data_IF_581843852708
#
_entry.id   IF_581843852708
#
_cell.length_a   1.000
_cell.length_b   1.000
_cell.length_c   1.000
_cell.angle_alpha   90.00
_cell.angle_beta   90.00
_cell.angle_gamma   90.00
#
_symmetry.space_group_name_H-M   'P 1'
#
loop_
_entity.id
_entity.type
_entity.pdbx_description
1 polymer ?
#
# COMPACT_ATOMS: atom_id res chain seq x y z
N UNK A 1 15.50 -4.29 -25.70
CA UNK A 1 14.48 -3.91 -24.95
C UNK A 1 13.13 -5.21 -24.17
N UNK A 2 13.20 -5.24 -23.12
CA UNK A 2 12.37 -6.00 -22.35
C UNK A 2 11.33 -5.29 -22.18
N UNK A 3 10.08 -5.48 -22.60
CA UNK A 3 8.78 -5.06 -21.90
C UNK A 3 8.50 -4.66 -20.81
N UNK A 4 7.85 -4.08 -20.28
CA UNK A 4 7.41 -3.97 -18.90
C UNK A 4 6.55 -4.47 -18.59
N UNK A 5 6.28 -5.38 -17.25
CA UNK A 5 5.17 -6.48 -16.95
C UNK A 5 4.15 -5.82 -15.96
N UNK A 6 2.99 -5.39 -16.18
CA UNK A 6 2.29 -5.13 -15.35
C UNK A 6 0.99 -6.26 -15.00
N UNK A 7 0.29 -6.14 -13.28
CA UNK A 7 -0.36 -6.78 -13.22
C UNK A 7 -1.24 -6.29 -12.23
N UNK A 8 -2.51 -6.56 -12.14
CA UNK A 8 -3.59 -5.65 -11.15
C UNK A 8 -3.81 -6.61 -9.85
N UNK A 9 -3.26 -6.29 -8.72
CA UNK A 9 -3.18 -6.96 -7.54
C UNK A 9 -4.58 -7.10 -6.78
N UNK A 10 -4.85 -8.01 -5.95
CA UNK A 10 -6.57 -7.90 -5.63
C UNK A 10 -6.62 -6.99 -4.52
N UNK A 11 -5.48 -6.32 -3.71
CA UNK A 11 -5.36 -4.99 -3.33
C UNK A 11 -5.52 -3.80 -3.90
N UNK A 12 -6.14 -3.68 -4.98
CA UNK A 12 -5.65 -2.42 -6.02
C UNK A 12 -4.76 -1.78 -6.87
N UNK A 13 -3.41 -2.35 -5.73
CA UNK A 13 -2.16 -2.08 -6.48
C UNK A 13 -1.66 -2.57 -8.20
N UNK A 14 -0.61 -2.49 -8.45
CA UNK A 14 -0.10 -2.55 -9.66
C UNK A 14 1.29 -3.68 -9.78
N UNK A 15 1.13 -4.34 -9.66
CA UNK A 15 2.62 -4.87 -9.66
C UNK A 15 3.55 -4.37 -10.96
N UNK A 16 4.81 -3.79 -10.99
CA UNK A 16 4.98 -3.31 -12.43
C UNK A 16 6.57 -3.83 -12.32
N UNK A 17 6.86 -4.59 -13.51
CA UNK A 17 8.59 -4.81 -13.62
C UNK A 17 9.07 -4.51 -14.66
N UNK A 18 10.15 -3.79 -14.71
CA UNK A 18 10.26 -3.17 -15.53
C UNK A 18 12.38 -2.47 -15.25
N UNK A 19 12.98 -2.61 -16.04
CA UNK A 19 14.31 -2.56 -16.64
C UNK A 19 15.00 -3.64 -15.12
N UNK A 20 14.66 -4.72 -14.65
CA UNK A 20 15.06 -5.75 -14.12
C UNK A 20 14.61 -5.21 -12.27
N UNK A 21 14.05 -4.18 -12.03
CA UNK A 21 13.03 -3.81 -10.82
C UNK A 21 11.96 -4.00 -10.75
N UNK A 22 11.62 -4.57 -9.26
CA UNK A 22 10.06 -4.14 -9.30
C UNK A 22 9.24 -3.69 -7.79
N UNK A 23 8.09 -2.89 -8.38
CA UNK A 23 7.76 -2.52 -6.95
C UNK A 23 6.21 -2.44 -7.35
N UNK A 24 5.47 -1.97 -6.61
CA UNK A 24 3.78 -1.83 -6.35
C UNK A 24 3.57 -0.58 -6.33
N UNK A 25 2.57 -0.04 -7.50
CA UNK A 25 2.26 1.08 -7.85
C UNK A 25 0.58 1.16 -7.17
N UNK A 26 -0.07 2.50 -6.52
CA UNK A 26 -1.30 2.71 -6.44
C UNK A 26 -1.25 3.83 -7.37
N UNK A 27 -2.32 4.15 -8.11
CA UNK A 27 -2.99 5.62 -8.58
C UNK A 27 -3.93 5.92 -8.16
N UNK A 28 -4.40 7.31 -7.07
CA UNK A 28 -5.54 7.95 -6.88
C UNK A 28 -5.95 8.73 -7.66
N UNK A 29 -7.15 8.82 -8.44
CA UNK A 29 -7.87 10.26 -8.50
C UNK A 29 -7.57 11.51 -7.05
N UNK A 30 -7.21 12.38 -7.58
CA UNK A 30 -6.90 13.96 -6.73
C UNK A 30 -8.54 13.88 -6.62
N UNK A 31 -8.85 14.74 -5.36
CA UNK A 31 -10.00 15.34 -4.44
C UNK A 31 -10.61 16.30 -5.34
N UNK A 32 -9.05 17.53 -5.89
CA UNK A 32 -9.38 18.55 -6.48
C UNK A 32 -9.99 18.36 -8.39
N UNK A 33 -10.39 18.32 -8.72
CA UNK A 33 -10.41 18.22 -10.13
C UNK A 33 -9.57 18.94 -10.88
N UNK A 34 -8.94 19.78 -10.68
CA UNK A 34 -7.76 20.39 -11.51
C UNK A 34 -6.10 19.44 -10.56
N UNK A 35 -6.32 18.68 -9.93
CA UNK A 35 -5.23 17.77 -9.09
C UNK A 35 -4.71 17.31 -10.20
N UNK A 36 -3.20 16.97 -10.13
CA UNK A 36 -2.52 15.74 -10.74
C UNK A 36 -2.61 14.59 -10.16
N UNK A 37 -3.16 13.67 -10.80
CA UNK A 37 -3.53 11.44 -9.97
C UNK A 37 -2.17 11.71 -9.47
N UNK A 38 -2.21 11.25 -8.27
CA UNK A 38 -1.36 10.81 -7.09
C UNK A 38 -0.96 9.83 -7.38
N UNK A 39 -0.08 8.75 -7.53
CA UNK A 39 0.93 7.96 -7.39
C UNK A 39 1.76 7.79 -6.13
N UNK A 40 1.38 6.48 -5.28
CA UNK A 40 2.40 6.00 -4.37
C UNK A 40 3.21 4.76 -5.06
N UNK A 41 4.15 4.53 -4.97
CA UNK A 41 5.29 3.76 -5.41
C UNK A 41 6.05 2.92 -3.97
N UNK A 42 5.75 1.82 -4.02
CA UNK A 42 6.42 0.79 -2.90
C UNK A 42 7.24 0.10 -3.54
N UNK A 43 8.65 0.70 -3.32
CA UNK A 43 9.73 -0.49 -3.77
C UNK A 43 10.06 -1.19 -3.32
N UNK A 44 10.25 -2.60 -4.00
CA UNK A 44 10.68 -3.87 -3.93
C UNK A 44 11.68 -4.43 -2.37
N UNK A 45 12.35 -3.16 -2.46
CA UNK A 45 13.04 -3.27 -0.81
C UNK A 45 12.58 -2.84 0.45
N UNK A 46 11.17 -2.06 0.20
CA UNK A 46 10.57 -1.49 1.34
C UNK A 46 9.39 -2.74 1.59
N UNK A 47 9.41 -3.79 0.84
CA UNK A 47 7.85 -4.44 0.65
C UNK A 47 7.38 -4.85 1.92
N UNK A 48 8.83 -5.97 2.70
CA UNK A 48 8.61 -6.08 3.85
C UNK A 48 8.85 -4.82 5.22
N UNK A 49 9.71 -3.90 5.28
CA UNK A 49 9.20 -3.06 6.58
C UNK A 49 8.02 -2.33 5.91
N UNK A 50 6.88 -1.98 4.46
CA UNK A 50 5.55 -1.60 4.47
C UNK A 50 4.83 -2.51 5.52
N UNK A 51 5.00 -4.13 5.06
CA UNK A 51 3.99 -4.96 5.69
C UNK A 51 3.99 -4.78 7.20
N UNK A 52 5.47 -4.28 8.06
CA UNK A 52 6.04 -4.39 9.70
C UNK A 52 5.03 -3.23 9.87
N UNK A 53 5.56 -1.99 8.66
CA UNK A 53 4.90 -0.68 9.19
C UNK A 53 3.19 -1.01 9.24
N UNK A 54 2.60 -1.35 8.03
CA UNK A 54 1.26 -1.74 8.04
C UNK A 54 0.77 -2.60 9.36
N UNK A 55 1.05 -3.41 9.34
CA UNK A 55 0.88 -4.21 11.27
C UNK A 55 1.19 -3.55 12.23
N UNK A 56 1.70 -2.76 12.52
CA UNK A 56 2.43 -2.24 14.00
C UNK A 56 0.77 -0.97 13.62
N UNK A 57 1.05 -0.29 12.92
CA UNK A 57 -0.32 1.18 12.61
C UNK A 57 -1.61 0.44 12.52
N UNK A 58 -1.93 -0.64 12.04
CA UNK A 58 -3.22 -1.37 12.31
C UNK A 58 -3.11 -1.54 13.83
N UNK A 59 -2.71 -2.22 14.35
CA UNK A 59 -2.78 -2.64 15.81
C UNK A 59 -2.86 -1.08 16.79
N UNK A 60 -1.89 0.20 16.07
CA UNK A 60 -2.34 1.18 16.95
C UNK A 60 -3.55 1.95 16.94
N UNK A 61 -3.94 1.87 15.32
CA UNK A 61 -5.14 1.87 15.16
C UNK A 61 -6.95 1.32 15.55
N UNK A 62 -6.41 0.20 15.95
CA UNK A 62 -7.34 -0.44 16.57
C UNK A 62 -7.35 -0.60 18.12
N UNK A 63 -6.66 0.14 18.75
CA UNK A 63 -5.89 0.58 20.00
C UNK A 63 -7.07 1.60 20.45
N UNK A 64 -6.69 2.96 19.41
CA UNK A 64 -7.14 4.05 19.85
C UNK A 64 -8.82 4.53 18.91
N UNK A 65 -9.38 3.67 17.96
CA UNK A 65 -10.08 3.91 17.01
C UNK A 65 -11.60 3.86 17.99
N UNK A 66 -11.90 3.84 19.25
CA UNK A 66 -13.20 4.05 20.15
C UNK A 66 -12.42 5.19 21.46
N UNK A 67 -11.55 5.56 21.39
CA UNK A 67 -10.94 6.01 22.45
C UNK A 67 -10.71 7.69 22.11
N UNK A 68 -10.32 7.65 20.68
CA UNK A 68 -9.62 9.39 20.31
C UNK A 68 -10.53 10.35 20.10
N UNK A 69 -10.26 11.65 21.12
CA UNK A 69 -10.82 12.31 20.48
C UNK A 69 -11.32 13.38 19.18
N UNK A 70 -12.56 13.69 19.37
CA UNK A 70 -13.32 13.52 18.46
C UNK A 70 -12.25 15.08 17.33
N UNK A 71 -11.67 15.61 18.38
CA UNK A 71 -10.79 16.47 17.18
C UNK A 71 -9.51 16.73 16.23
N UNK A 72 -9.40 15.01 16.91
CA UNK A 72 -8.27 14.32 16.05
C UNK A 72 -8.70 13.72 14.78
N UNK A 73 -8.47 13.93 13.31
CA UNK A 73 -8.52 13.42 12.39
C UNK A 73 -7.63 12.24 11.93
N UNK A 74 -6.12 12.31 11.75
CA UNK A 74 -5.02 12.02 11.13
C UNK A 74 -4.21 12.29 11.92
N UNK A 75 -3.71 10.83 12.27
CA UNK A 75 -2.12 10.67 12.96
C UNK A 75 -1.62 10.17 11.98
N UNK A 76 0.02 11.29 11.68
CA UNK A 76 1.12 10.90 11.29
C UNK A 76 1.44 9.23 11.75
N UNK A 77 2.07 8.43 10.78
CA UNK A 77 2.03 6.59 11.35
C UNK A 77 3.46 6.04 10.79
N UNK A 78 3.91 5.19 10.43
CA UNK A 78 5.50 4.92 10.06
C UNK A 78 4.56 4.22 8.72
N UNK A 79 6.54 4.64 7.73
CA UNK A 79 6.22 4.72 6.54
C UNK A 79 5.35 5.78 5.50
N UNK A 80 5.33 6.61 6.60
CA UNK A 80 4.46 7.92 5.71
C UNK A 80 2.89 7.67 5.54
N UNK A 81 2.50 6.78 6.44
CA UNK A 81 0.93 6.05 6.25
C UNK A 81 0.16 7.04 7.32
N UNK A 82 -1.24 7.15 7.17
CA UNK A 82 -1.73 7.90 8.04
C UNK A 82 -2.92 7.30 8.90
N UNK A 83 -3.03 7.39 10.11
CA UNK A 83 -3.97 6.37 10.99
C UNK A 83 -5.57 7.93 11.16
N UNK A 84 -5.87 7.49 10.22
CA UNK A 84 -7.52 7.81 10.43
C UNK A 84 -8.34 7.75 11.07
N UNK A 85 -8.69 8.27 12.56
CA UNK A 85 -9.81 7.15 13.65
C UNK A 85 -11.15 8.11 13.40
N UNK A 86 -11.46 8.82 12.54
CA UNK A 86 -12.94 8.92 12.12
C UNK A 86 -13.22 9.15 10.83
N UNK A 87 -14.14 9.25 10.53
CA UNK A 87 -14.76 9.79 9.28
C UNK A 87 -14.96 8.54 7.94
N UNK A 88 -14.83 8.91 7.18
CA UNK A 88 -15.52 8.28 5.78
C UNK A 88 -14.27 7.41 5.38
N UNK A 89 -12.91 7.91 5.50
CA UNK A 89 -11.50 6.95 5.54
C UNK A 89 -10.96 6.50 6.59
N UNK A 90 -11.84 6.49 7.99
CA UNK A 90 -11.34 5.19 9.18
C UNK A 90 -10.70 4.48 8.84
N UNK A 91 -9.32 4.01 9.32
CA UNK A 91 -8.52 3.15 9.55
C UNK A 91 -6.99 3.48 9.09
N UNK A 92 -6.29 2.92 8.35
CA UNK A 92 -4.67 3.40 8.03
C UNK A 92 -4.68 3.40 6.86
N UNK A 93 -4.39 4.61 6.81
CA UNK A 93 -4.18 5.34 4.93
C UNK A 93 -2.55 4.81 4.56
N UNK A 94 -2.69 4.38 3.22
CA UNK A 94 -1.45 4.28 2.48
C UNK A 94 -0.64 5.75 3.10
N UNK A 95 -1.58 6.77 2.07
CA UNK A 95 -0.73 8.41 2.13
C UNK A 95 -2.16 8.92 2.49
N UNK A 96 -2.67 10.24 3.58
CA UNK A 96 -3.47 10.88 3.39
C UNK A 96 -4.87 10.14 3.85
N UNK A 97 -5.65 10.20 3.26
CA UNK A 97 -6.57 9.35 3.43
C UNK A 97 -7.07 8.44 2.32
N UNK A 98 -5.94 7.84 1.33
CA UNK A 98 -6.77 6.79 0.52
C UNK A 98 -5.97 5.24 1.00
N UNK A 99 -6.89 4.55 0.60
CA UNK A 99 -7.15 2.67 0.98
C UNK A 99 -6.99 2.65 2.33
N UNK A 100 -8.04 3.36 2.77
CA UNK A 100 -8.37 2.85 4.56
C UNK A 100 -8.42 1.52 4.55
N UNK A 101 -7.51 0.72 5.38
CA UNK A 101 -7.24 -0.36 6.02
C UNK A 101 -7.84 -0.24 7.55
N UNK A 102 -9.18 -0.75 7.86
CA UNK A 102 -9.64 -1.38 8.82
C UNK A 102 -10.10 -2.23 9.56
N UNK A 103 -10.22 -3.11 8.95
CA UNK A 103 -10.40 -4.61 9.64
C UNK A 103 -9.15 -5.62 9.15
N UNK A 104 -9.47 -7.02 10.34
CA UNK A 104 -7.86 -7.63 9.54
C UNK A 104 -8.17 -8.08 8.47
N UNK A 105 -9.91 -8.38 7.77
CA UNK A 105 -9.74 -8.69 6.81
C UNK A 105 -9.16 -7.88 5.16
N UNK A 106 -9.12 -6.84 5.67
CA UNK A 106 -8.67 -5.99 4.83
C UNK A 106 -6.92 -5.96 4.58
N UNK A 107 -6.57 -5.71 5.84
CA UNK A 107 -5.06 -6.13 6.20
C UNK A 107 -4.50 -7.21 5.80
N UNK A 108 -5.16 -8.83 6.13
CA UNK A 108 -4.78 -9.96 5.21
C UNK A 108 -4.60 -9.91 3.88
N UNK A 109 -5.36 -8.82 3.30
CA UNK A 109 -5.68 -9.02 1.50
C UNK A 109 -4.39 -8.18 0.70
N UNK A 110 -3.94 -6.93 1.96
CA UNK A 110 -2.98 -6.39 1.70
C UNK A 110 -1.34 -7.50 1.96
N UNK A 111 -1.32 -7.94 2.85
CA UNK A 111 -0.69 -8.81 3.28
C UNK A 111 -0.26 -9.94 2.20
N UNK A 112 -1.56 -11.03 1.46
CA UNK A 112 -0.95 -11.37 0.82
C UNK A 112 -1.16 -11.14 -0.56
N UNK A 113 -1.36 -9.88 -1.14
CA UNK A 113 -1.19 -9.49 -2.54
C UNK A 113 0.07 -8.60 -2.61
N UNK A 114 0.77 -8.10 -1.20
CA UNK A 114 2.43 -7.88 -1.31
C UNK A 114 3.09 -9.17 -1.89
N UNK A 115 2.80 -10.47 -1.03
CA UNK A 115 3.32 -11.24 -0.58
C UNK A 115 3.50 -12.46 -2.21
N UNK A 116 2.20 -12.58 -2.86
CA UNK A 116 2.10 -12.68 -4.10
C UNK A 116 2.83 -11.96 -5.53
N UNK A 117 2.70 -10.73 -5.15
CA UNK A 117 3.71 -9.59 -6.17
C UNK A 117 5.32 -9.91 -5.80
N UNK A 118 5.85 -10.01 -4.64
CA UNK A 118 7.10 -10.73 -4.50
C UNK A 118 7.59 -12.04 -4.93
N UNK A 119 6.78 -12.54 -4.59
CA UNK A 119 7.14 -14.30 -5.06
C UNK A 119 6.95 -14.06 -6.64
N UNK A 120 5.87 -13.51 -7.29
CA UNK A 120 6.19 -13.23 -8.54
C UNK A 120 7.00 -12.48 -9.03
N UNK A 121 7.55 -11.92 -8.76
CA UNK A 121 8.26 -10.62 -9.59
C UNK A 121 9.68 -11.39 -9.66
N UNK A 122 10.05 -12.36 -8.35
CA UNK A 122 11.17 -13.31 -8.04
C UNK A 122 11.02 -14.11 -9.48
N UNK A 123 9.80 -14.78 -9.72
CA UNK A 123 9.89 -15.66 -11.07
C UNK A 123 10.28 -15.17 -11.88
N UNK A 124 9.39 -14.84 -12.31
CA UNK A 124 9.62 -13.93 -13.81
C UNK A 124 11.27 -12.92 -13.25
N UNK A 125 11.90 -12.31 -12.83
CA UNK A 125 13.23 -12.03 -12.87
C UNK A 125 14.52 -13.15 -13.08
N UNK A 126 14.04 -14.61 -12.33
CA UNK A 126 14.91 -15.32 -12.21
C UNK A 126 14.71 -15.63 -13.93
N UNK A 127 13.16 -16.07 -14.34
CA UNK A 127 13.27 -16.60 -15.80
C UNK A 127 13.61 -15.80 -16.83
N UNK A 128 14.42 -14.62 -16.50
CA UNK A 128 14.82 -13.37 -17.47
C UNK A 128 16.20 -13.76 -17.10
N UNK A 129 16.69 -14.26 -16.39
CA UNK A 129 18.54 -14.05 -16.01
C UNK A 129 19.02 -15.58 -16.60
N UNK A 130 18.57 -16.59 -17.29
CA UNK A 130 18.65 -17.73 -17.57
C UNK A 130 18.28 -18.09 -19.02
N UNK A 131 18.14 -16.82 -19.95
CA UNK A 131 18.01 -16.38 -21.30
C UNK A 131 18.47 -15.35 -21.83
#
# INVERSE_FOLDING_TARGET
MTLPYYEKLPCGGILTIVNNKWFIQYSFLPLDPGGGNISIIIKSTDIDNHLIALRNNFELFKSIEHNCDECIYGIPAYMNMTINVHGPSKGVCLEGYYRPISTEKEFQLVKDSFLYAKEKAMELLKNKSTN
#
